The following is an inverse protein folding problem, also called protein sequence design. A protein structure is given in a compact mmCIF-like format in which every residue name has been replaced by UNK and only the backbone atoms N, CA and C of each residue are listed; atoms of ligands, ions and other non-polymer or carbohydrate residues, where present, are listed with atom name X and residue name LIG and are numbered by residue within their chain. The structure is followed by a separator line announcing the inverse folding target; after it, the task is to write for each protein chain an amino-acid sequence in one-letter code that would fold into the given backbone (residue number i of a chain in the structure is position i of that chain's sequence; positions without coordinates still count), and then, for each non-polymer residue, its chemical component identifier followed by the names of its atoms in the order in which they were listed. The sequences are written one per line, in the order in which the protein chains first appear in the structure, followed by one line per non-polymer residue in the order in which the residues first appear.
data_IF_731463096823
#
_entry.id   IF_731463096823
#
_cell.length_a   1.000
_cell.length_b   1.000
_cell.length_c   1.000
_cell.angle_alpha   90.00
_cell.angle_beta   90.00
_cell.angle_gamma   90.00
#
_symmetry.space_group_name_H-M   'P 1'
#
loop_
_entity.id
_entity.type
_entity.pdbx_description
1 polymer ?
#
# COMPACT_ATOMS: atom_id res chain seq x y z
N UNK A 1 3.42 -0.86 -29.23
CA UNK A 1 3.10 0.68 -29.16
C UNK A 1 3.36 1.19 -27.57
N UNK A 2 4.47 2.18 -27.35
CA UNK A 2 4.97 2.20 -26.00
C UNK A 2 4.13 3.58 -25.77
N UNK A 3 3.08 3.47 -24.82
CA UNK A 3 2.42 4.95 -24.94
C UNK A 3 3.07 6.20 -24.26
N UNK A 4 1.85 6.94 -24.79
CA UNK A 4 2.59 8.18 -24.44
C UNK A 4 3.13 9.00 -22.76
N UNK A 5 2.03 7.89 -22.22
CA UNK A 5 1.82 8.06 -20.63
C UNK A 5 2.96 7.79 -19.87
N UNK A 6 4.47 7.82 -20.09
CA UNK A 6 5.46 7.01 -19.23
C UNK A 6 5.91 8.51 -18.21
N UNK A 7 4.89 9.41 -18.41
CA UNK A 7 5.37 10.10 -17.12
C UNK A 7 4.37 10.93 -16.76
N UNK A 8 4.15 11.42 -15.28
CA UNK A 8 3.12 11.52 -14.55
C UNK A 8 3.04 12.98 -14.95
N UNK A 9 1.78 13.67 -15.21
CA UNK A 9 1.34 15.05 -15.51
C UNK A 9 1.59 15.83 -13.95
N UNK A 10 1.67 16.94 -13.62
CA UNK A 10 1.76 17.64 -12.40
C UNK A 10 0.30 17.97 -12.05
N UNK A 11 -0.88 17.78 -12.42
CA UNK A 11 -2.17 17.41 -11.76
C UNK A 11 -2.32 16.04 -11.64
N UNK A 12 -1.81 15.38 -12.15
CA UNK A 12 -2.09 13.94 -11.94
C UNK A 12 -1.29 13.35 -10.70
N UNK A 13 -0.23 13.86 -10.55
CA UNK A 13 0.90 13.38 -9.66
C UNK A 13 0.36 14.24 -8.50
N UNK A 14 -0.20 15.67 -8.43
CA UNK A 14 -0.97 16.06 -7.02
C UNK A 14 -1.51 15.11 -6.59
N UNK A 15 -2.55 14.71 -7.19
CA UNK A 15 -4.03 14.36 -6.90
C UNK A 15 -3.60 13.02 -6.13
N UNK A 16 -2.78 11.70 -7.10
CA UNK A 16 -2.47 10.55 -6.66
C UNK A 16 -1.26 11.14 -5.60
N UNK A 17 -0.69 11.64 -5.64
CA UNK A 17 0.69 11.16 -4.19
C UNK A 17 -0.24 11.35 -3.06
N UNK A 18 -0.88 12.74 -3.05
CA UNK A 18 -1.64 13.47 -1.73
C UNK A 18 -2.83 12.71 -0.95
N UNK A 19 -3.99 12.58 -2.04
CA UNK A 19 -4.98 12.15 -1.29
C UNK A 19 -5.29 9.98 -1.89
N UNK A 20 -4.63 9.99 -2.83
CA UNK A 20 -4.57 8.47 -2.78
C UNK A 20 -3.50 7.82 -1.64
N UNK A 21 -2.86 8.19 -1.67
CA UNK A 21 -1.89 8.02 -0.10
C UNK A 21 -2.36 8.44 1.13
N UNK A 22 -3.19 9.42 1.06
CA UNK A 22 -3.91 9.34 2.50
C UNK A 22 -5.24 8.14 2.81
N UNK A 23 -5.59 8.01 1.78
CA UNK A 23 -6.83 7.06 1.93
C UNK A 23 -6.01 5.75 1.93
N UNK A 24 -4.92 5.25 1.42
CA UNK A 24 -4.32 4.05 1.90
C UNK A 24 -3.37 3.84 3.15
N UNK A 25 -3.35 5.25 3.60
CA UNK A 25 -2.86 5.62 5.01
C UNK A 25 -3.72 5.25 6.28
N UNK A 26 -5.23 5.93 6.11
CA UNK A 26 -6.35 5.61 6.66
C UNK A 26 -6.52 4.17 6.55
N UNK A 27 -6.55 3.59 5.59
CA UNK A 27 -7.08 1.98 5.45
C UNK A 27 -6.08 1.46 6.22
N UNK A 28 -4.47 1.67 6.24
CA UNK A 28 -4.04 1.07 6.90
C UNK A 28 -4.13 0.62 8.98
N UNK A 29 -4.09 2.31 9.00
CA UNK A 29 -4.18 2.62 10.14
C UNK A 29 -5.70 1.90 10.75
N UNK A 30 -6.83 1.86 10.12
CA UNK A 30 -7.60 1.12 11.15
C UNK A 30 -7.70 -0.52 10.50
N UNK A 31 -7.11 -0.69 9.70
CA UNK A 31 -6.78 -2.43 9.81
C UNK A 31 -5.79 -2.62 11.36
N UNK A 32 -5.29 -1.82 11.74
CA UNK A 32 -3.94 -1.67 12.81
C UNK A 32 -5.31 -1.79 14.52
N UNK A 33 -6.27 -0.59 14.11
CA UNK A 33 -7.23 -0.53 15.18
C UNK A 33 -7.40 -1.77 15.25
N UNK A 34 -8.20 -2.43 14.53
CA UNK A 34 -9.35 -3.47 14.24
C UNK A 34 -8.58 -4.68 15.16
N UNK A 35 -7.24 -4.87 14.78
CA UNK A 35 -6.33 -5.85 15.64
C UNK A 35 -6.23 -5.40 16.54
N UNK A 36 -5.82 -4.24 17.20
CA UNK A 36 -5.99 -3.70 18.58
C UNK A 36 -6.95 -4.20 19.26
N UNK A 37 -8.15 -3.66 18.58
CA UNK A 37 -9.73 -4.10 19.66
C UNK A 37 -9.62 -5.75 19.82
N UNK A 38 -8.93 -6.29 18.89
CA UNK A 38 -9.06 -7.68 19.18
C UNK A 38 -8.17 -8.17 20.12
N UNK A 39 -7.34 -7.82 20.25
CA UNK A 39 -6.17 -7.66 21.15
C UNK A 39 -6.26 -7.57 22.72
N UNK A 40 -7.06 -6.14 22.43
CA UNK A 40 -7.63 -5.82 23.70
C UNK A 40 -9.06 -6.94 24.33
N UNK A 41 -9.81 -6.94 23.46
CA UNK A 41 -10.96 -8.08 23.90
C UNK A 41 -10.28 -9.53 24.68
N UNK A 42 -9.39 -9.63 24.21
CA UNK A 42 -8.27 -11.32 24.60
C UNK A 42 -8.00 -11.18 25.71
N UNK A 43 -7.10 -9.79 25.85
CA UNK A 43 -6.85 -9.01 27.45
C UNK A 43 -7.40 -8.74 28.39
N UNK A 44 -8.84 -8.78 27.42
CA UNK A 44 -10.08 -7.93 29.34
C UNK A 44 -11.14 -9.21 29.93
N UNK A 45 -11.00 -10.64 28.78
CA UNK A 45 -11.65 -11.55 29.25
C UNK A 45 -11.27 -12.27 30.29
N UNK A 46 -9.64 -12.54 30.60
CA UNK A 46 -9.14 -12.75 31.89
C UNK A 46 -9.43 -12.28 33.05
N UNK A 47 -9.49 -11.10 32.76
CA UNK A 47 -10.20 -10.25 33.89
C UNK A 47 -11.64 -10.21 34.24
N UNK A 48 -12.34 -10.97 33.86
CA UNK A 48 -13.94 -11.36 34.26
C UNK A 48 -14.63 -9.67 34.55
N UNK A 49 -14.11 -9.14 33.35
CA UNK A 49 -14.81 -7.64 32.92
C UNK A 49 -15.92 -8.07 31.43
N UNK A 50 -17.23 -8.36 32.56
CA UNK A 50 -18.37 -8.60 31.57
C UNK A 50 -19.09 -7.40 30.60
N UNK A 51 -19.32 -7.84 29.52
CA UNK A 51 -19.43 -7.10 28.30
C UNK A 51 -18.25 -6.45 27.67
N UNK A 52 -17.29 -6.33 27.80
CA UNK A 52 -15.97 -5.46 27.48
C UNK A 52 -15.64 -6.31 26.40
N UNK A 53 -15.22 -7.46 26.58
CA UNK A 53 -14.47 -8.05 24.92
C UNK A 53 -15.76 -8.20 24.09
N UNK A 54 -16.97 -8.26 24.06
CA UNK A 54 -18.00 -7.89 23.29
C UNK A 54 -17.93 -6.69 22.70
N UNK A 55 -17.66 -5.76 23.41
CA UNK A 55 -17.99 -4.12 23.11
C UNK A 55 -16.43 -3.95 22.50
N UNK A 56 -15.65 -4.78 22.80
CA UNK A 56 -14.15 -4.12 21.81
C UNK A 56 -13.99 -5.13 20.51
N UNK A 57 -14.24 -6.56 20.35
CA UNK A 57 -14.98 -7.18 19.09
C UNK A 57 -16.08 -6.20 18.41
N UNK A 58 -16.82 -5.85 19.12
CA UNK A 58 -17.94 -4.57 17.94
C UNK A 58 -17.15 -3.64 17.32
N UNK A 59 -16.19 -2.79 18.13
CA UNK A 59 -15.05 -2.07 17.56
C UNK A 59 -14.19 -2.29 16.27
N UNK A 60 -13.75 -3.69 16.54
CA UNK A 60 -12.81 -4.38 15.97
C UNK A 60 -13.62 -4.80 14.28
N UNK A 61 -14.62 -4.55 14.03
CA UNK A 61 -15.87 -5.04 13.19
C UNK A 61 -15.94 -3.72 12.38
N UNK A 62 -16.17 -2.71 13.36
CA UNK A 62 -16.14 -0.74 12.55
C UNK A 62 -14.65 -0.71 12.07
N UNK A 63 -13.69 -0.72 12.93
CA UNK A 63 -12.50 -0.79 12.36
C UNK A 63 -12.15 -1.10 10.72
N UNK A 64 -12.23 -2.64 11.03
CA UNK A 64 -12.68 -3.29 9.57
C UNK A 64 -13.28 -2.91 8.36
N UNK A 65 -14.77 -2.41 8.47
CA UNK A 65 -15.74 -1.73 7.78
C UNK A 65 -14.78 -0.46 7.45
N UNK A 66 -14.06 0.51 8.39
CA UNK A 66 -13.60 1.63 8.24
C UNK A 66 -12.60 1.39 7.18
N UNK A 67 -11.45 0.38 7.23
CA UNK A 67 -10.45 0.02 6.75
C UNK A 67 -10.66 0.04 4.98
N UNK A 68 -11.87 -1.06 4.66
CA UNK A 68 -12.48 -1.71 3.42
C UNK A 68 -13.27 0.04 2.89
N UNK A 69 -14.04 0.57 3.57
CA UNK A 69 -14.36 2.09 2.85
C UNK A 69 -13.35 3.17 2.62
N UNK A 70 -11.82 2.95 3.09
CA UNK A 70 -11.17 3.71 2.73
C UNK A 70 -10.00 3.03 1.39
N UNK A 71 -10.47 1.93 1.57
CA UNK A 71 -9.92 0.93 0.38
C UNK A 71 -10.84 1.43 -0.75
N UNK A 72 -12.39 1.41 -1.34
CA UNK A 72 -13.19 2.13 -1.77
C UNK A 72 -12.80 3.29 -2.81
N UNK A 73 -12.59 4.07 -1.34
CA UNK A 73 -11.65 5.87 -1.79
C UNK A 73 -10.37 5.30 -2.39
N UNK A 74 -9.61 4.90 -2.25
CA UNK A 74 -8.69 4.06 -2.77
C UNK A 74 -8.42 3.96 -4.57
N UNK A 75 -9.93 2.97 -4.32
CA UNK A 75 -9.87 2.57 -5.71
C UNK A 75 -10.22 3.30 -6.49
N UNK A 76 -11.57 4.10 -6.23
CA UNK A 76 -11.85 5.21 -7.11
C UNK A 76 -11.53 6.59 -7.30
N UNK A 77 -10.15 7.06 -6.52
CA UNK A 77 -8.87 7.96 -6.52
C UNK A 77 -8.07 7.43 -7.82
N UNK A 78 -7.49 5.80 -7.58
CA UNK A 78 -7.01 5.23 -8.92
C UNK A 78 -7.89 5.17 -10.31
N UNK A 79 -8.86 5.13 -10.28
CA UNK A 79 -9.56 5.14 -11.24
C UNK A 79 -9.88 6.16 -11.58
N UNK A 80 -9.92 7.35 -11.45
CA UNK A 80 -10.22 8.77 -11.27
C UNK A 80 -8.83 9.53 -12.06
N UNK A 81 -7.79 8.98 -11.69
CA UNK A 81 -6.29 9.10 -12.37
C UNK A 81 -6.27 8.59 -13.76
N UNK A 82 -6.84 7.17 -13.65
CA UNK A 82 -6.64 6.30 -14.71
C UNK A 82 -7.19 6.97 -15.82
N UNK A 83 -8.70 7.68 -15.70
CA UNK A 83 -9.34 8.39 -16.63
C UNK A 83 -9.09 10.07 -17.02
N UNK A 84 -8.39 10.38 -16.40
CA UNK A 84 -6.68 11.56 -16.32
C UNK A 84 -5.93 11.41 -17.41
N UNK A 85 -5.11 10.01 -17.00
CA UNK A 85 -4.30 9.56 -18.19
C UNK A 85 -4.70 8.70 -19.73
N UNK A 86 -6.19 8.78 -19.02
CA UNK A 86 -6.11 8.18 -20.69
C UNK A 86 -7.31 9.10 -22.07
N UNK A 87 -6.86 10.39 -21.23
CA UNK A 87 -7.29 11.60 -22.13
C UNK A 87 -6.52 12.12 -23.26
N UNK A 88 -7.22 12.30 -24.51
CA UNK A 88 -6.14 12.43 -25.67
C UNK A 88 -5.84 13.94 -25.73
N UNK A 89 -5.93 14.61 -24.52
CA UNK A 89 -5.30 16.17 -24.12
C UNK A 89 -4.12 15.77 -22.94
N UNK A 90 -3.66 14.42 -22.79
CA UNK A 90 -2.70 14.36 -21.82
C UNK A 90 -1.16 14.84 -22.53
N UNK A 91 -0.73 15.24 -21.98
CA UNK A 91 0.48 16.28 -22.00
C UNK A 91 1.62 15.49 -20.71
N UNK A 92 2.27 14.60 -21.63
CA UNK A 92 3.50 14.19 -20.08
C UNK A 92 4.58 14.94 -20.04
N UNK A 93 5.37 15.05 -18.78
CA UNK A 93 6.37 15.52 -18.63
C UNK A 93 7.61 14.72 -19.90
N UNK A 94 8.28 15.56 -20.99
CA UNK A 94 9.14 15.00 -21.43
C UNK A 94 10.62 15.51 -20.96
N UNK A 95 11.98 14.91 -21.55
CA UNK A 95 11.97 13.71 -22.42
C UNK A 95 11.86 12.45 -22.19
N UNK A 96 11.61 11.10 -21.95
CA UNK A 96 12.03 9.78 -22.59
C UNK A 96 13.49 9.35 -22.89
N UNK A 97 13.97 9.70 -21.79
CA UNK A 97 15.56 8.67 -21.25
C UNK A 97 14.93 7.85 -20.18
N UNK A 98 14.00 7.81 -19.53
CA UNK A 98 13.21 7.01 -17.94
C UNK A 98 13.18 5.73 -17.89
N UNK A 99 13.07 4.86 -19.50
CA UNK A 99 13.11 3.77 -18.75
C UNK A 99 13.91 2.89 -19.23
N UNK A 100 15.10 3.49 -19.26
CA UNK A 100 16.45 3.09 -18.46
C UNK A 100 17.20 3.29 -16.97
N UNK A 101 16.15 4.72 -16.67
CA UNK A 101 16.59 5.02 -15.51
C UNK A 101 15.70 4.65 -14.52
N UNK A 102 14.68 3.93 -14.46
CA UNK A 102 13.16 3.36 -13.58
C UNK A 102 14.19 2.30 -12.77
N UNK A 103 14.55 1.35 -13.53
CA UNK A 103 15.00 -0.07 -12.94
C UNK A 103 16.66 0.25 -12.36
N UNK A 104 17.34 1.32 -12.39
CA UNK A 104 18.70 1.54 -12.32
C UNK A 104 18.41 2.78 -10.36
N UNK A 105 16.93 3.67 -11.04
CA UNK A 105 16.87 4.39 -9.93
C UNK A 105 16.15 3.31 -8.97
N UNK A 106 15.01 2.57 -9.01
CA UNK A 106 14.88 1.33 -7.92
C UNK A 106 16.16 0.61 -7.57
N UNK A 107 16.95 0.04 -8.09
CA UNK A 107 18.17 -0.71 -7.97
C UNK A 107 18.99 0.15 -6.75
N UNK A 108 19.29 1.58 -7.11
CA UNK A 108 19.52 2.28 -6.50
C UNK A 108 18.92 2.56 -4.69
N UNK A 109 17.74 2.98 -5.17
CA UNK A 109 16.69 2.81 -4.09
C UNK A 109 16.57 2.07 -3.04
N UNK A 110 16.64 0.64 -3.80
CA UNK A 110 17.26 -0.48 -2.52
C UNK A 110 18.63 -0.70 -1.85
N UNK A 111 19.50 -0.38 -2.81
CA UNK A 111 20.39 -0.32 -1.89
C UNK A 111 21.03 0.71 -1.18
N UNK A 112 19.92 1.63 -1.20
CA UNK A 112 20.26 2.80 -0.14
C UNK A 112 18.99 2.56 1.08
N UNK A 113 18.52 1.59 1.05
CA UNK A 113 17.68 0.99 2.10
C UNK A 113 15.78 1.79 2.07
N UNK A 114 16.29 2.84 0.70
CA UNK A 114 14.95 3.76 0.88
C UNK A 114 13.80 3.20 0.08
N UNK A 115 13.67 1.66 -0.21
CA UNK A 115 12.97 0.82 -0.93
C UNK A 115 13.00 -0.64 -0.37
N UNK A 116 12.23 -1.36 0.36
CA UNK A 116 12.61 -2.24 0.91
C UNK A 116 12.76 -3.53 -1.05
N UNK A 117 13.28 -4.70 -0.83
CA UNK A 117 13.78 -5.67 -1.74
C UNK A 117 12.85 -6.38 -1.75
N UNK A 118 12.01 -6.35 -2.57
CA UNK A 118 10.38 -6.92 -2.66
C UNK A 118 9.92 -7.57 -4.33
N UNK A 119 9.46 -8.51 -4.06
CA UNK A 119 8.28 -8.79 -5.74
C UNK A 119 7.57 -7.50 -6.15
N UNK A 120 7.02 -7.00 -5.33
CA UNK A 120 5.89 -5.79 -4.69
C UNK A 120 6.98 -4.46 -5.30
N UNK A 121 8.14 -4.54 -4.76
CA UNK A 121 9.01 -3.12 -5.66
C UNK A 121 9.68 -3.40 -6.91
N UNK A 122 9.79 -4.88 -7.22
CA UNK A 122 9.92 -5.11 -8.89
C UNK A 122 9.26 -4.88 -9.48
N UNK A 123 7.99 -5.56 -9.19
CA UNK A 123 6.94 -5.51 -10.35
C UNK A 123 6.24 -4.31 -10.44
N UNK A 124 6.22 -3.10 -9.34
CA UNK A 124 5.64 -1.67 -9.63
C UNK A 124 7.01 -1.21 -10.88
N UNK A 125 7.49 -1.55 -10.59
CA UNK A 125 8.87 -1.02 -11.27
C UNK A 125 9.36 -1.53 -12.88
N UNK A 126 9.31 -2.59 -12.91
CA UNK A 126 8.31 -3.53 -14.12
C UNK A 126 7.78 -2.98 -14.99
N UNK A 127 6.13 -3.13 -14.39
CA UNK A 127 4.71 -2.44 -14.74
C UNK A 127 5.29 -1.33 -15.13
N UNK A 128 6.05 -0.08 -14.73
CA UNK A 128 5.99 1.10 -15.14
C UNK A 128 7.27 1.28 -15.96
N UNK A 129 7.89 0.38 -15.93
CA UNK A 129 9.10 0.74 -16.76
C UNK A 129 8.63 0.14 -18.24
N UNK A 130 8.18 -1.04 -18.60
CA UNK A 130 7.20 -2.00 -19.64
C UNK A 130 5.86 -0.91 -20.24
N UNK A 131 4.83 -0.74 -19.34
CA UNK A 131 3.69 -0.79 -19.82
C UNK A 131 3.38 0.64 -19.26
N UNK A 132 3.88 1.85 -18.38
CA UNK A 132 3.56 3.11 -17.98
C UNK A 132 3.12 3.04 -16.63
N UNK A 133 2.44 4.65 -16.90
CA UNK A 133 1.16 4.66 -15.27
C UNK A 133 0.15 3.86 -14.89
N UNK A 134 -0.69 4.40 -16.14
CA UNK A 134 -1.66 3.49 -16.57
C UNK A 134 -1.46 2.27 -15.68
N UNK A 135 -0.82 1.47 -16.30
CA UNK A 135 -0.99 -0.09 -15.95
C UNK A 135 -0.81 -0.41 -14.20
N UNK A 136 -0.14 0.58 -13.87
CA UNK A 136 0.58 0.47 -12.53
C UNK A 136 -0.31 0.79 -11.31
N UNK A 137 -1.58 2.03 -11.93
CA UNK A 137 -2.71 2.26 -11.07
C UNK A 137 -4.00 1.00 -11.45
N UNK A 138 -3.57 0.48 -12.47
CA UNK A 138 -4.60 -0.63 -12.72
C UNK A 138 -4.08 -1.76 -11.79
N UNK A 139 -2.90 -2.45 -11.30
CA UNK A 139 -2.52 -3.11 -10.50
C UNK A 139 -2.67 -2.66 -9.21
N UNK A 140 -2.84 -1.41 -8.90
CA UNK A 140 -3.04 -0.95 -7.22
C UNK A 140 -4.35 -1.16 -7.19
N UNK A 141 -4.95 -1.31 -8.04
CA UNK A 141 -6.73 -1.35 -8.23
C UNK A 141 -6.75 -3.11 -8.28
N UNK A 142 -6.52 -3.31 -8.45
CA UNK A 142 -6.32 -5.31 -8.47
C UNK A 142 -6.00 -5.60 -6.95
N UNK A 143 -4.36 -4.87 -6.36
CA UNK A 143 -4.28 -5.45 -5.33
C UNK A 143 -5.51 -4.62 -3.58
N UNK A 144 -5.21 -3.79 -3.94
CA UNK A 144 -6.76 -3.61 -3.35
C UNK A 144 -7.86 -3.48 -3.40
N UNK A 145 -8.62 -4.72 -4.01
CA UNK A 145 -9.24 -5.79 -3.91
C UNK A 145 -9.50 -6.77 -3.74
N UNK A 146 -7.42 -7.34 -3.99
CA UNK A 146 -7.74 -8.62 -3.09
C UNK A 146 -7.53 -8.29 -1.73
N UNK A 147 -6.86 -6.99 -0.80
CA UNK A 147 -7.32 -6.38 0.43
C UNK A 147 -8.42 -6.92 1.15
N UNK A 148 -9.36 -6.04 -0.17
CA UNK A 148 -11.03 -6.02 0.33
C UNK A 148 -11.50 -7.23 0.62
N UNK A 149 -10.96 -8.18 -0.18
CA UNK A 149 -11.77 -9.77 0.00
C UNK A 149 -11.43 -10.16 1.18
N UNK A 150 -9.95 -10.19 1.47
CA UNK A 150 -9.50 -10.78 2.71
C UNK A 150 -10.01 -9.78 4.29
N UNK A 151 -9.91 -8.55 4.10
CA UNK A 151 -10.98 -7.65 5.16
C UNK A 151 -11.94 -8.05 5.27
N UNK A 152 -12.89 -8.21 3.99
CA UNK A 152 -14.25 -8.63 3.88
C UNK A 152 -14.15 -10.59 4.90
N UNK A 153 -13.60 -11.11 4.78
CA UNK A 153 -13.35 -12.53 5.28
C UNK A 153 -12.92 -12.19 7.21
N UNK A 154 -12.14 -11.23 7.48
CA UNK A 154 -11.96 -11.12 8.35
C UNK A 154 -12.66 -10.71 9.10
N UNK A 155 -13.78 -9.56 8.82
CA UNK A 155 -14.53 -9.00 9.38
C UNK A 155 -15.61 -10.01 9.82
N UNK A 156 -16.21 -10.68 8.83
CA UNK A 156 -17.07 -11.85 9.08
C UNK A 156 -16.60 -12.88 9.79
N UNK A 157 -15.66 -13.16 10.04
CA UNK A 157 -14.93 -13.99 11.39
C UNK A 157 -15.37 -13.47 12.90
N UNK A 158 -14.76 -12.13 12.58
CA UNK A 158 -14.66 -11.27 13.79
C UNK A 158 -16.45 -11.13 14.18
N UNK A 159 -16.88 -10.77 13.24
CA UNK A 159 -18.73 -10.83 13.59
C UNK A 159 -19.41 -12.27 14.24
N UNK A 160 -18.69 -13.13 13.50
CA UNK A 160 -19.17 -14.06 14.22
C UNK A 160 -18.94 -14.82 15.52
N UNK A 161 -17.74 -13.81 15.92
CA UNK A 161 -17.24 -14.33 17.36
C UNK A 161 -17.96 -13.21 18.08
N UNK A 162 -18.40 -11.58 17.54
CA UNK A 162 -19.50 -10.91 18.62
C UNK A 162 -20.96 -11.09 18.92
N UNK A 163 -21.19 -12.45 17.90
CA UNK A 163 -22.70 -12.62 17.88
C UNK A 163 -22.86 -14.13 18.44
N UNK A 164 -22.01 -14.68 18.74
CA UNK A 164 -22.21 -15.95 19.76
C UNK A 164 -22.83 -15.57 21.18
N UNK A 165 -24.37 -16.05 20.90
CA UNK A 165 -24.73 -16.24 22.78
C UNK A 165 -23.44 -16.95 23.63
N UNK A 166 -23.70 -16.31 24.90
CA UNK A 166 -23.24 -16.99 25.85
C UNK A 166 -21.74 -17.24 25.40
N UNK A 167 -20.64 -16.57 24.58
CA UNK A 167 -19.27 -16.36 24.42
C UNK A 167 -18.20 -15.99 25.35
N UNK A 168 -18.97 -15.37 26.26
CA UNK A 168 -18.47 -14.65 27.68
C UNK A 168 -17.11 -15.72 28.27
N UNK A 169 -16.50 -15.68 28.37
CA UNK A 169 -15.15 -16.59 28.82
C UNK A 169 -14.75 -18.08 28.15
N UNK A 170 -14.89 -18.08 26.63
CA UNK A 170 -14.40 -18.89 26.00
C UNK A 170 -13.96 -17.81 24.45
N UNK A 171 -13.58 -16.97 24.46
CA UNK A 171 -12.75 -16.47 23.31
C UNK A 171 -11.52 -16.51 23.49
N UNK A 172 -10.82 -16.41 24.91
CA UNK A 172 -9.56 -16.64 24.85
C UNK A 172 -9.04 -18.15 24.90
N UNK A 173 -10.11 -18.95 25.58
CA UNK A 173 -9.74 -20.31 24.83
C UNK A 173 -9.94 -20.52 23.22
N UNK A 174 -10.83 -20.11 22.75
CA UNK A 174 -10.81 -20.02 21.38
C UNK A 174 -9.82 -19.66 20.45
N UNK A 175 -9.38 -18.52 21.00
CA UNK A 175 -7.66 -17.76 20.36
C UNK A 175 -6.58 -18.65 20.61
N UNK A 176 -6.54 -18.97 21.86
CA UNK A 176 -5.39 -20.11 22.39
C UNK A 176 -5.10 -21.18 21.43
N UNK A 177 -6.61 -21.99 21.31
CA UNK A 177 -6.84 -23.39 21.15
C UNK A 177 -6.93 -23.13 19.49
N UNK A 178 -6.73 -22.03 18.82
CA UNK A 178 -6.44 -21.56 17.26
C UNK A 178 -7.98 -22.03 16.57
N UNK A 179 -9.16 -22.23 17.40
CA UNK A 179 -10.03 -22.37 16.82
C UNK A 179 -10.91 -21.70 16.38
N UNK A 180 -10.87 -20.50 16.26
CA UNK A 180 -10.72 -19.52 15.23
C UNK A 180 -10.08 -18.95 14.50
N UNK A 181 -9.83 -19.00 12.73
CA UNK A 181 -8.34 -18.88 12.38
C UNK A 181 -8.25 -17.10 12.33
N UNK A 182 -8.43 -16.08 12.85
CA UNK A 182 -8.95 -14.86 13.04
C UNK A 182 -7.51 -13.90 12.69
N UNK A 183 -6.15 -14.71 13.23
CA UNK A 183 -5.02 -14.30 13.01
C UNK A 183 -4.24 -14.62 11.78
N UNK A 184 -4.68 -16.11 11.48
CA UNK A 184 -4.35 -16.14 10.34
C UNK A 184 -5.16 -15.30 8.69
N UNK A 185 -6.13 -15.01 8.85
CA UNK A 185 -7.03 -14.28 8.08
C UNK A 185 -6.91 -12.51 8.36
N UNK A 186 -6.15 -11.91 9.45
CA UNK A 186 -5.25 -10.35 9.73
C UNK A 186 -4.10 -10.64 8.67
N UNK A 187 -3.38 -12.27 9.32
CA UNK A 187 -2.15 -11.99 8.44
C UNK A 187 -1.98 -11.96 7.11
N UNK A 188 -3.27 -12.69 6.49
CA UNK A 188 -3.32 -12.51 4.87
C UNK A 188 -3.71 -10.90 4.63
N UNK A 189 -4.83 -10.88 5.45
CA UNK A 189 -5.20 -9.27 4.83
C UNK A 189 -3.73 -8.33 5.38
N UNK A 190 -3.19 -8.31 6.08
CA UNK A 190 -2.07 -7.35 6.70
C UNK A 190 -0.81 -7.56 5.62
N UNK A 191 -0.88 -9.00 5.25
CA UNK A 191 0.12 -9.46 4.18
C UNK A 191 0.17 -9.02 2.66
N UNK A 192 -0.92 -8.62 2.15
CA UNK A 192 -1.98 -7.85 0.81
C UNK A 192 -1.76 -6.62 1.52
N UNK A 193 -2.13 -5.72 2.33
CA UNK A 193 -2.07 -4.29 2.41
C UNK A 193 -0.96 -4.01 2.34
N UNK A 194 0.71 -4.62 2.80
CA UNK A 194 2.12 -4.12 2.96
C UNK A 194 2.27 -4.73 1.39
N UNK A 195 2.43 -5.37 0.62
CA UNK A 195 2.48 -5.92 -0.84
C UNK A 195 1.44 -4.34 -2.06
N UNK A 196 0.33 -3.84 -1.43
CA UNK A 196 -0.09 -2.78 -1.73
C UNK A 196 0.14 -1.30 -1.60
N UNK A 197 1.02 -1.14 -0.17
CA UNK A 197 1.65 -0.51 0.21
C UNK A 197 3.08 0.00 -0.42
N UNK A 198 3.77 -1.01 -0.43
CA UNK A 198 4.87 -1.37 -0.84
C UNK A 198 4.75 -0.80 -2.45
N UNK A 199 4.22 -2.00 -3.19
CA UNK A 199 3.79 -1.09 -4.24
C UNK A 199 4.07 -0.02 -4.70
N UNK A 200 2.73 0.72 -4.05
CA UNK A 200 2.37 2.57 -4.19
C UNK A 200 3.43 3.50 -3.98
N UNK A 201 4.50 2.83 -2.63
CA UNK A 201 5.30 3.61 -2.34
C UNK A 201 6.56 3.70 -3.58
N UNK A 202 6.54 3.07 -4.06
CA UNK A 202 7.66 2.20 -5.08
C UNK A 202 7.20 3.45 -6.46
N UNK A 203 5.77 3.79 -6.80
CA UNK A 203 5.76 4.35 -8.00
C UNK A 203 5.21 6.13 -7.53
N UNK A 204 5.09 6.17 -6.02
CA UNK A 204 5.20 7.53 -6.16
C UNK A 204 6.39 8.12 -5.55
N UNK A 205 7.70 7.35 -5.78
CA UNK A 205 9.13 7.33 -5.56
C UNK A 205 9.39 7.96 -6.78
N UNK A 206 9.20 7.03 -7.61
CA UNK A 206 9.61 6.70 -9.15
C UNK A 206 8.64 8.34 -9.87
N UNK A 207 7.75 8.68 -9.25
CA UNK A 207 6.69 9.73 -9.86
C UNK A 207 7.01 10.60 -9.41
N UNK A 208 7.46 10.94 -8.05
CA UNK A 208 8.42 12.06 -7.89
C UNK A 208 9.41 12.52 -8.35
N UNK A 209 10.64 11.08 -8.55
CA UNK A 209 11.63 11.54 -9.32
C UNK A 209 11.45 11.81 -10.83
N UNK A 210 10.45 11.47 -11.63
CA UNK A 210 10.00 12.07 -12.72
C UNK A 210 9.67 13.53 -12.45
N UNK A 211 8.93 13.93 -11.62
CA UNK A 211 8.25 15.51 -11.51
C UNK A 211 9.88 16.24 -11.65
N UNK A 212 10.25 15.64 -10.30
CA UNK A 212 11.46 16.96 -10.27
C UNK A 212 12.26 17.15 -11.53
N UNK A 213 12.70 16.12 -11.89
CA UNK A 213 13.69 16.09 -13.09
C UNK A 213 12.92 16.98 -14.36
N UNK A 214 11.80 16.40 -14.36
CA UNK A 214 10.68 17.17 -15.78
C UNK A 214 10.33 18.54 -15.40
N UNK A 215 11.10 19.18 -13.64
CA UNK A 215 10.64 20.59 -13.76
C UNK A 215 12.05 21.08 -13.51
N UNK A 216 13.12 20.42 -14.11
CA UNK A 216 14.62 21.16 -13.81
C UNK A 216 14.85 21.07 -12.19
N UNK A 217 14.11 20.54 -11.57
CA UNK A 217 14.69 20.67 -10.02
C UNK A 217 15.52 19.66 -10.04
N UNK A 218 16.57 19.55 -8.75
CA UNK A 218 17.17 18.23 -8.42
C UNK A 218 16.45 16.94 -8.05
N UNK A 219 16.91 16.27 -8.21
CA UNK A 219 16.43 15.46 -8.56
C UNK A 219 16.10 14.23 -6.83
N UNK A 220 15.67 13.55 -6.08
CA UNK A 220 15.82 13.27 -5.01
C UNK A 220 17.43 12.58 -4.56
N UNK A 221 17.74 11.71 -5.84
CA UNK A 221 18.84 11.95 -5.26
C UNK A 221 20.06 12.72 -5.08
N UNK A 222 20.17 14.06 -6.05
CA UNK A 222 21.01 14.79 -6.25
C UNK A 222 21.23 15.75 -4.77
N UNK A 223 20.35 15.20 -3.84
CA UNK A 223 20.29 15.95 -2.65
C UNK A 223 20.96 15.11 -1.29
N UNK A 224 21.04 13.81 -1.92
CA UNK A 224 21.40 12.77 -1.08
C UNK A 224 22.85 12.48 -0.82
N UNK A 225 23.55 12.78 -1.68
CA UNK A 225 24.89 12.46 -1.85
C UNK A 225 25.83 11.43 -1.93
N UNK A 226 24.73 10.64 -2.41
CA UNK A 226 24.89 8.90 -2.77
C UNK A 226 25.56 9.09 -4.15
N UNK A 227 26.34 9.77 -4.87
CA UNK A 227 26.72 9.85 -5.87
C UNK A 227 28.46 10.08 -5.55
N UNK A 228 28.87 9.60 -4.15
CA UNK A 228 30.30 9.01 -4.23
C UNK A 228 30.60 7.81 -4.06
N UNK A 229 29.66 6.71 -4.45
CA UNK A 229 29.89 5.42 -4.77
C UNK A 229 30.39 4.59 -5.86
N UNK A 230 31.10 5.11 -6.80
CA UNK A 230 32.03 4.83 -7.63
C UNK A 230 33.33 4.97 -7.56
N UNK A 231 34.57 3.62 -7.55
CA UNK A 231 35.93 3.65 -7.14
C UNK A 231 36.00 4.37 -8.58
N UNK A 232 36.77 5.41 -8.39
CA UNK A 232 37.75 5.94 -9.38
C UNK A 232 38.64 4.66 -9.64
N UNK A 233 38.28 3.70 -10.65
CA UNK A 233 39.66 3.04 -10.81
C UNK A 233 40.18 3.57 -11.56
N UNK A 234 41.51 4.70 -11.27
CA UNK A 234 42.80 4.82 -12.08
C UNK A 234 43.03 3.60 -13.22
N UNK A 235 42.95 3.80 -14.04
CA UNK A 235 43.99 2.75 -14.80
C UNK A 235 45.59 3.18 -14.54
N UNK A 236 45.91 2.05 -13.66
CA UNK A 236 47.58 1.85 -13.85
C UNK A 236 48.20 1.43 -15.00
N UNK A 237 48.51 2.36 -15.67
CA UNK A 237 49.95 2.15 -17.00
C UNK A 237 50.38 3.66 -16.90
#
# INVERSE_FOLDING_TARGET
MGGQNHAPSNRASQRVTVHTSRALSMAISELMLGNVSIEDAIVAEPECRYGVSRSHLTMAVGHFLQSRLQLEVFISLCRETLSILDRDDYEPFLPTSFIGDVRMFVSNMVAAGLLPDTNATMHAAETLTNDGYSRLFCYYTEQANEVSTYLEQLERLTRSLSDREGFQGLFWHSAESNSQPWRQAFTLAFSAMTVLQTAFQTGAMISTETFLRGTGAPGLFSNLGLLQLAPIVEPAI
#
